data_IF_267481992806
#
_entry.id   IF_267481992806
#
_cell.length_a   1.000
_cell.length_b   1.000
_cell.length_c   1.000
_cell.angle_alpha   90.00
_cell.angle_beta   90.00
_cell.angle_gamma   90.00
#
_symmetry.space_group_name_H-M   'P 1'
#
loop_
_entity.id
_entity.type
_entity.pdbx_description
1 polymer ?
#
# COMPACT_ATOMS: atom_id res chain seq x y z
N UNK A 1 3.79 0.65 -29.92
CA UNK A 1 3.94 2.25 -28.75
C UNK A 1 3.81 1.22 -26.82
N UNK A 2 4.37 0.67 -26.36
CA UNK A 2 5.21 0.22 -25.35
C UNK A 2 4.66 1.18 -24.38
N UNK A 3 3.92 0.77 -23.65
CA UNK A 3 3.39 1.59 -22.66
C UNK A 3 4.63 -0.04 -21.42
N UNK A 4 5.22 1.05 -21.11
CA UNK A 4 6.01 -0.02 -20.38
C UNK A 4 5.60 0.60 -18.92
N UNK A 5 4.76 -0.90 -18.51
CA UNK A 5 4.42 -1.09 -17.12
C UNK A 5 5.98 -0.60 -16.15
N UNK A 6 5.96 0.65 -16.31
CA UNK A 6 6.82 1.41 -14.71
C UNK A 6 6.24 1.17 -13.66
N UNK A 7 6.50 -0.05 -12.69
CA UNK A 7 5.99 -0.30 -11.97
C UNK A 7 6.00 0.96 -10.64
N UNK A 8 4.73 1.50 -10.41
CA UNK A 8 4.39 3.05 -10.09
C UNK A 8 5.05 3.06 -8.12
N UNK A 9 6.26 3.45 -8.31
CA UNK A 9 6.97 2.90 -6.61
C UNK A 9 6.22 4.00 -5.64
N UNK A 10 5.90 3.74 -5.06
CA UNK A 10 5.35 4.23 -3.98
C UNK A 10 5.78 5.01 -3.03
N UNK A 11 6.07 6.39 -3.02
CA UNK A 11 7.39 6.84 -2.07
C UNK A 11 6.53 6.31 -0.32
N UNK A 12 7.63 5.95 0.17
CA UNK A 12 7.54 5.77 1.59
C UNK A 12 8.80 6.14 2.19
N UNK A 13 8.91 6.62 3.77
CA UNK A 13 9.52 6.56 4.92
C UNK A 13 10.32 5.08 5.63
N UNK A 14 10.91 4.92 5.54
CA UNK A 14 11.45 3.69 6.35
C UNK A 14 12.53 3.56 7.54
N UNK A 15 11.39 3.16 8.70
CA UNK A 15 11.67 3.48 9.92
C UNK A 15 12.06 2.25 10.73
N UNK A 16 12.47 2.63 11.70
CA UNK A 16 12.93 1.22 12.79
C UNK A 16 10.84 0.98 13.59
N UNK A 17 10.59 -0.40 13.72
CA UNK A 17 9.09 -0.52 14.01
C UNK A 17 9.36 -0.05 15.60
N UNK A 18 9.63 0.52 16.79
CA UNK A 18 9.85 0.86 17.71
C UNK A 18 9.11 2.73 17.44
N UNK A 19 9.70 3.26 16.36
CA UNK A 19 9.46 4.65 15.96
C UNK A 19 8.27 4.72 14.74
N UNK A 20 7.85 3.65 14.16
CA UNK A 20 6.88 3.58 13.12
C UNK A 20 5.77 4.15 13.69
N UNK A 21 4.74 3.81 14.85
CA UNK A 21 3.42 4.48 15.05
C UNK A 21 3.76 5.86 15.33
N UNK A 22 4.72 6.70 15.93
CA UNK A 22 4.93 7.82 15.83
C UNK A 22 5.32 8.74 15.09
N UNK A 23 5.90 8.17 13.96
CA UNK A 23 6.07 8.54 12.85
C UNK A 23 5.11 8.44 12.06
N UNK A 24 3.91 7.78 11.79
CA UNK A 24 2.50 7.61 11.04
C UNK A 24 2.16 8.34 11.96
N UNK A 25 1.85 8.56 12.99
CA UNK A 25 0.64 9.85 13.93
C UNK A 25 1.18 11.31 13.52
N UNK A 26 2.32 11.16 12.91
CA UNK A 26 3.22 13.04 12.27
C UNK A 26 2.34 12.81 11.13
N UNK A 27 2.75 11.85 10.58
CA UNK A 27 2.53 12.29 8.68
C UNK A 27 1.07 12.07 8.58
N UNK A 28 0.19 11.32 9.60
CA UNK A 28 -0.84 12.01 9.54
C UNK A 28 -1.30 13.21 9.83
N UNK A 29 -1.25 13.50 11.23
CA UNK A 29 -1.53 15.20 11.16
C UNK A 29 -1.04 16.09 10.20
N UNK A 30 0.14 15.96 9.56
CA UNK A 30 0.29 16.82 8.63
C UNK A 30 -0.23 16.27 7.35
N UNK A 31 -1.02 15.09 7.24
CA UNK A 31 -1.72 14.95 5.98
C UNK A 31 -1.01 14.59 5.08
N UNK A 32 0.19 13.75 5.30
CA UNK A 32 1.11 13.21 4.53
C UNK A 32 1.37 11.91 4.06
N UNK A 33 0.54 11.08 5.06
CA UNK A 33 0.49 9.17 5.00
C UNK A 33 -0.21 8.77 3.58
N UNK A 34 -0.04 8.46 2.58
CA UNK A 34 -0.92 8.12 2.01
C UNK A 34 -2.09 7.05 2.04
N UNK A 35 -2.89 7.27 2.52
CA UNK A 35 -3.88 6.07 3.48
C UNK A 35 -4.15 5.01 1.96
N UNK A 36 -3.79 5.47 0.97
CA UNK A 36 -4.34 4.33 -0.06
C UNK A 36 -3.56 2.99 -0.12
N UNK A 37 -2.28 2.98 0.88
CA UNK A 37 -1.38 2.34 1.30
C UNK A 37 -1.42 1.64 2.64
N UNK A 38 -0.87 0.44 3.37
CA UNK A 38 -0.48 -0.05 4.04
C UNK A 38 0.97 0.18 4.95
N UNK A 39 1.23 -0.04 5.99
CA UNK A 39 2.44 0.00 6.63
C UNK A 39 2.82 -1.69 5.97
N UNK A 40 4.51 -1.56 5.95
CA UNK A 40 4.76 -2.31 5.46
C UNK A 40 6.27 -2.66 6.07
N UNK A 41 6.50 -4.06 6.30
CA UNK A 41 8.02 -4.34 6.74
C UNK A 41 8.81 -4.28 5.48
N UNK A 42 9.74 -3.95 5.42
CA UNK A 42 10.76 -3.87 4.57
C UNK A 42 12.29 -4.55 5.01
N UNK A 43 12.89 -4.44 4.10
CA UNK A 43 14.25 -5.52 4.34
C UNK A 43 15.04 -4.71 5.37
N UNK A 44 15.73 -5.16 6.38
CA UNK A 44 16.35 -4.37 7.42
C UNK A 44 15.60 -4.46 8.89
N UNK A 45 14.27 -5.20 8.80
CA UNK A 45 13.10 -5.03 9.91
C UNK A 45 12.71 -3.51 10.42
N UNK A 46 12.78 -2.82 9.35
CA UNK A 46 12.38 -1.46 8.77
C UNK A 46 10.77 -1.61 8.64
N UNK A 47 9.91 -0.70 9.45
CA UNK A 47 8.32 -0.19 8.70
C UNK A 47 8.42 0.89 7.57
N UNK A 48 7.96 0.62 6.52
CA UNK A 48 7.89 1.80 5.20
C UNK A 48 6.29 2.08 5.49
N UNK A 49 6.40 3.77 5.62
CA UNK A 49 5.61 4.17 5.97
C UNK A 49 5.23 5.00 4.27
N UNK A 50 3.71 4.76 4.04
CA UNK A 50 3.71 5.38 2.90
C UNK A 50 3.07 6.86 2.44
N UNK A 51 3.68 7.73 2.04
CA UNK A 51 4.06 8.99 2.01
C UNK A 51 3.44 9.77 0.58
N UNK A 52 2.62 10.61 0.41
CA UNK A 52 2.05 11.65 -0.79
C UNK A 52 3.47 12.27 -1.37
N UNK A 53 3.58 11.43 -2.78
CA UNK A 53 5.05 11.88 -3.02
C UNK A 53 4.78 13.57 -3.54
N UNK A 54 3.69 14.52 -3.84
CA UNK A 54 3.66 15.94 -3.96
C UNK A 54 3.43 16.53 -2.47
N UNK A 55 3.28 15.90 -1.53
CA UNK A 55 3.50 17.00 0.02
C UNK A 55 4.80 16.13 0.44
N UNK A 56 5.95 15.16 0.18
CA UNK A 56 7.21 15.18 0.38
C UNK A 56 7.96 16.45 0.57
N UNK A 57 7.86 17.22 0.11
CA UNK A 57 8.74 18.65 -0.32
C UNK A 57 8.06 19.53 1.44
N UNK A 58 7.12 19.33 1.78
CA UNK A 58 6.77 19.89 3.06
C UNK A 58 6.94 19.42 4.46
N UNK A 59 7.58 17.77 4.35
CA UNK A 59 7.61 16.99 5.41
C UNK A 59 8.67 17.54 6.48
N UNK A 60 8.08 17.73 7.55
CA UNK A 60 8.98 17.90 8.69
C UNK A 60 9.36 16.77 9.56
N UNK A 61 10.77 16.35 9.57
CA UNK A 61 10.72 15.03 10.26
C UNK A 61 11.02 15.49 11.51
N UNK A 62 10.21 14.57 12.79
CA UNK A 62 9.86 14.68 14.17
C UNK A 62 11.55 14.49 14.74
N UNK A 63 12.26 15.75 15.65
CA UNK A 63 12.74 15.84 16.00
C UNK A 63 13.62 14.51 16.63
N UNK A 64 12.69 13.51 17.62
CA UNK A 64 13.07 12.27 17.87
C UNK A 64 13.40 11.45 17.24
N UNK A 65 12.61 11.07 15.71
CA UNK A 65 12.90 9.65 15.37
C UNK A 65 14.40 9.95 14.28
N UNK A 66 15.37 8.95 14.09
CA UNK A 66 16.15 8.91 13.31
C UNK A 66 16.31 8.72 12.26
N UNK A 67 16.27 9.81 11.22
CA UNK A 67 16.43 10.16 9.84
C UNK A 67 15.65 8.64 9.04
N UNK A 68 14.54 9.07 9.09
CA UNK A 68 13.53 7.86 8.13
C UNK A 68 14.89 7.72 6.74
N UNK A 69 14.81 6.58 6.11
CA UNK A 69 15.36 6.56 4.86
C UNK A 69 14.06 6.09 3.86
N UNK A 70 14.57 7.24 2.78
CA UNK A 70 13.04 7.28 1.42
C UNK A 70 13.73 5.67 1.17
N UNK A 71 12.57 5.18 0.73
CA UNK A 71 12.29 3.92 0.11
C UNK A 71 11.18 3.80 -0.90
N UNK A 72 11.08 2.89 -1.99
CA UNK A 72 9.90 2.10 -2.36
C UNK A 72 9.07 1.35 -1.82
N UNK A 73 7.96 1.30 -1.81
CA UNK A 73 7.09 -0.05 -1.43
C UNK A 73 6.89 -0.17 -2.80
N UNK A 74 6.44 -1.80 -3.00
CA UNK A 74 5.73 -2.15 -4.23
C UNK A 74 4.33 -1.95 -3.97
N UNK A 75 4.32 -1.47 -5.31
CA UNK A 75 2.29 -0.92 -5.34
C UNK A 75 0.95 -1.66 -5.02
N UNK A 76 1.64 -2.56 -4.46
CA UNK A 76 0.59 -3.62 -3.77
C UNK A 76 0.32 -3.70 -2.11
N UNK A 77 -0.50 -2.62 -1.35
CA UNK A 77 -0.32 -2.42 -0.05
C UNK A 77 -1.02 -3.64 0.62
N UNK A 78 -1.92 -4.72 -0.16
CA UNK A 78 -2.53 -5.61 0.85
C UNK A 78 -2.15 -7.16 -0.78
N UNK A 79 -1.48 -8.27 0.18
CA UNK A 79 -1.61 -9.13 -1.24
C UNK A 79 -3.42 -8.80 -2.17
N UNK A 80 -2.54 -8.27 -3.17
CA UNK A 80 -3.77 -8.33 -3.88
C UNK A 80 -4.79 -9.71 -4.31
N UNK A 81 -5.98 -9.50 -4.85
CA UNK A 81 -6.69 -11.01 -4.59
C UNK A 81 -5.57 -12.31 -5.34
N UNK A 82 -4.96 -11.15 -6.37
CA UNK A 82 -4.01 -12.18 -7.20
C UNK A 82 -2.73 -12.84 -6.23
N UNK A 83 -1.95 -12.09 -5.26
CA UNK A 83 -1.09 -12.61 -4.25
C UNK A 83 -1.86 -13.54 -3.42
N UNK A 84 -3.09 -12.74 -2.80
CA UNK A 84 -3.27 -14.22 -1.83
C UNK A 84 -3.98 -15.01 -2.05
N UNK A 85 -4.56 -15.12 -4.03
CA UNK A 85 -4.83 -16.87 -4.68
C UNK A 85 -3.62 -17.80 -4.80
N UNK A 86 -2.58 -16.45 -5.29
CA UNK A 86 -1.13 -17.45 -5.13
C UNK A 86 -0.82 -17.78 -4.01
N UNK A 87 -0.34 -17.53 -2.55
CA UNK A 87 -0.62 -17.82 -1.46
C UNK A 87 -1.00 -19.31 -1.10
N UNK A 88 -2.64 -19.49 -1.75
CA UNK A 88 -3.63 -20.18 -1.42
C UNK A 88 -3.76 -21.18 -2.39
N UNK A 89 -3.21 -20.93 -3.54
CA UNK A 89 -3.23 -22.07 -4.60
C UNK A 89 -1.78 -22.58 -4.93
N UNK A 90 -0.63 -22.10 -4.35
CA UNK A 90 0.47 -22.24 -4.96
C UNK A 90 1.21 -21.72 -6.79
N UNK A 91 0.03 -21.07 -7.21
CA UNK A 91 0.39 -20.40 -8.55
C UNK A 91 0.15 -19.01 -9.03
N UNK A 92 0.83 -18.31 -9.86
CA UNK A 92 0.23 -16.93 -10.52
C UNK A 92 -0.87 -16.91 -10.75
N UNK A 93 -1.86 -16.01 -10.33
CA UNK A 93 -3.24 -15.44 -10.65
C UNK A 93 -3.42 -14.49 -11.10
N UNK A 94 -3.93 -14.31 -12.24
CA UNK A 94 -4.52 -12.91 -13.04
C UNK A 94 -5.92 -12.78 -12.40
N UNK A 95 -6.36 -11.42 -11.91
CA UNK A 95 -7.47 -10.99 -11.37
C UNK A 95 -7.91 -9.65 -12.02
N UNK A 96 -9.17 -9.55 -12.65
CA UNK A 96 -9.64 -8.54 -13.31
C UNK A 96 -11.29 -7.78 -12.55
N UNK A 97 -10.96 -6.51 -12.33
CA UNK A 97 -12.12 -5.99 -11.90
C UNK A 97 -13.19 -6.14 -13.16
N UNK A 98 -14.37 -6.83 -12.51
CA UNK A 98 -15.63 -6.84 -13.28
C UNK A 98 -16.86 -5.68 -13.46
N UNK A 99 -16.78 -5.35 -11.96
CA UNK A 99 -17.54 -4.67 -11.91
C UNK A 99 -17.81 -3.85 -10.00
N UNK A 100 -18.30 -2.85 -9.86
CA UNK A 100 -17.71 -1.89 -8.30
C UNK A 100 -19.07 -1.79 -7.92
N UNK A 101 -19.89 -2.05 -7.24
CA UNK A 101 -21.56 -1.37 -6.77
C UNK A 101 -21.45 -1.28 -5.14
N UNK A 102 -21.47 0.37 -5.00
CA UNK A 102 -21.85 0.57 -3.77
C UNK A 102 -23.25 -0.04 -3.11
N UNK A 103 -23.03 -0.52 -1.80
CA UNK A 103 -24.09 -0.86 -1.55
C UNK A 103 -24.90 -0.25 -0.13
N UNK A 104 -25.46 -0.57 0.36
CA UNK A 104 -26.39 0.07 1.55
C UNK A 104 -25.08 0.01 3.09
N UNK A 105 -25.01 0.96 3.62
CA UNK A 105 -23.54 0.71 4.24
C UNK A 105 -24.55 0.68 5.98
N UNK A 106 -23.95 -0.18 7.17
CA UNK A 106 -24.81 -0.38 7.80
C UNK A 106 -24.06 0.08 8.70
N UNK A 107 -22.79 0.81 9.00
CA UNK A 107 -22.21 1.50 10.21
C UNK A 107 -21.42 3.15 9.95
N UNK A 108 -21.63 3.87 10.66
CA UNK A 108 -21.43 5.27 10.65
C UNK A 108 -19.68 5.25 10.22
N UNK A 109 -19.63 5.67 9.02
CA UNK A 109 -17.90 6.27 8.37
C UNK A 109 -17.29 4.44 8.36
N UNK A 110 -18.20 3.66 7.67
CA UNK A 110 -17.79 2.38 7.03
C UNK A 110 -18.46 2.47 5.61
N UNK A 111 -17.95 2.46 4.55
CA UNK A 111 -18.46 2.15 3.21
C UNK A 111 -19.09 0.73 3.00
N UNK A 112 -19.77 0.22 2.65
CA UNK A 112 -19.88 -0.95 1.99
C UNK A 112 -20.01 -1.02 0.48
N UNK A 113 -19.17 -1.83 -0.17
CA UNK A 113 -18.50 -2.07 -1.85
C UNK A 113 -19.12 -3.43 -2.01
N UNK A 114 -19.59 -3.80 -3.05
CA UNK A 114 -19.55 -5.67 -3.31
C UNK A 114 -18.89 -5.02 -4.67
N UNK A 115 -17.76 -6.55 -5.34
CA UNK A 115 -16.98 -6.53 -5.94
C UNK A 115 -17.23 -7.36 -6.54
N UNK A 116 -17.20 -7.23 -7.75
CA UNK A 116 -17.35 -8.37 -8.69
C UNK A 116 -16.03 -8.90 -9.76
N UNK A 117 -14.87 -10.00 -9.38
CA UNK A 117 -14.17 -10.30 -9.83
C UNK A 117 -14.17 -11.67 -10.80
N UNK A 118 -13.39 -11.38 -11.32
CA UNK A 118 -13.07 -12.54 -12.85
C UNK A 118 -11.10 -12.85 -12.01
N UNK A 119 -11.38 -14.17 -11.67
CA UNK A 119 -10.05 -14.81 -11.22
C UNK A 119 -9.55 -15.99 -12.41
N UNK A 120 -8.34 -15.86 -12.83
CA UNK A 120 -8.29 -16.99 -13.37
C UNK A 120 -6.17 -17.28 -13.56
N UNK A 121 -6.08 -18.14 -13.45
CA UNK A 121 -4.78 -19.04 -12.87
C UNK A 121 -4.11 -18.76 -14.28
N UNK A 122 -2.93 -18.23 -14.09
CA UNK A 122 -1.63 -18.16 -14.80
C UNK A 122 -1.11 -19.48 -15.23
N UNK A 123 -1.03 -19.45 -16.52
CA UNK A 123 -0.55 -20.90 -16.89
C UNK A 123 1.21 -20.83 -17.33
N UNK A 124 1.71 -21.88 -16.65
CA UNK A 124 3.09 -21.79 -16.20
C UNK A 124 3.41 -21.89 -17.97
N UNK A 125 4.48 -21.19 -17.79
CA UNK A 125 5.35 -20.64 -19.22
C UNK A 125 5.94 -21.99 -19.54
#
# INVERSE_FOLDING_TARGET
MEAKDVPILVPALATELRFAQRLRKHLEEEQLLDGRYRLQEVPGGRMALPVLEEKLSQLRLPREVPSPRATSLPQDPVPSRAGLLAELHGQLWHTSILHIQAVKSYAPHVHHLVLDLECRPTPPA
#
